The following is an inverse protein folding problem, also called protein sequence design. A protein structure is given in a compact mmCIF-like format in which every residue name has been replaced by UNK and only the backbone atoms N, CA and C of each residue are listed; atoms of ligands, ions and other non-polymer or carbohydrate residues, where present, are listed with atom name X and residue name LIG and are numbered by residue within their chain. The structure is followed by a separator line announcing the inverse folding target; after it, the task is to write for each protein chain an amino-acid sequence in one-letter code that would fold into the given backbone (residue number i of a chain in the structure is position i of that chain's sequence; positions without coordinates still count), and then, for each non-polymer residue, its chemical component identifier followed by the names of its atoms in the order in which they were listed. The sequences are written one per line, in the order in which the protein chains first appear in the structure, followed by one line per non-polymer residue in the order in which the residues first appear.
data_IF_575405216916
#
_entry.id   IF_575405216916
#
_cell.length_a   1.000
_cell.length_b   1.000
_cell.length_c   1.000
_cell.angle_alpha   90.00
_cell.angle_beta   90.00
_cell.angle_gamma   90.00
#
_symmetry.space_group_name_H-M   'P 1'
#
loop_
_entity.id
_entity.type
_entity.pdbx_description
1 polymer ?
#
# COMPACT_ATOMS: atom_id res chain seq x y z
N UNK A 1 -22.15 16.27 17.03
CA UNK A 1 -20.65 15.41 17.16
C UNK A 1 -19.89 15.36 15.94
N UNK A 2 -18.62 16.18 16.74
CA UNK A 2 -17.56 15.63 15.86
C UNK A 2 -17.26 14.77 15.13
N UNK A 3 -16.71 14.28 14.26
CA UNK A 3 -16.16 13.14 14.13
C UNK A 3 -14.90 12.96 14.79
N UNK A 4 -14.13 11.68 15.05
CA UNK A 4 -12.37 11.98 14.65
C UNK A 4 -11.33 12.11 13.81
N UNK A 5 -10.29 13.16 14.02
CA UNK A 5 -9.57 13.62 13.12
C UNK A 5 -9.34 12.09 12.25
N UNK A 6 -9.49 11.88 11.07
CA UNK A 6 -9.06 10.36 10.59
C UNK A 6 -10.35 9.67 10.33
N UNK A 7 -11.69 10.18 11.10
CA UNK A 7 -13.06 8.95 10.71
C UNK A 7 -13.52 10.28 9.27
N UNK A 8 -13.10 9.99 8.21
CA UNK A 8 -13.68 10.83 7.21
C UNK A 8 -14.32 9.20 6.64
N UNK A 9 -15.28 9.37 6.00
CA UNK A 9 -16.39 8.47 5.50
C UNK A 9 -15.26 8.59 4.08
N UNK A 10 -14.31 7.66 4.14
CA UNK A 10 -13.48 7.39 3.01
C UNK A 10 -13.61 6.34 2.16
N UNK A 11 -13.99 6.27 1.35
CA UNK A 11 -14.47 5.51 0.13
C UNK A 11 -15.87 6.16 0.20
N UNK A 12 -15.96 7.06 -1.16
CA UNK A 12 -17.09 6.74 -1.75
C UNK A 12 -17.28 6.24 -3.11
N UNK A 13 -17.21 5.04 -2.32
CA UNK A 13 -17.17 3.33 -3.30
C UNK A 13 -18.20 3.23 -2.87
N UNK A 14 -19.30 3.00 -3.44
CA UNK A 14 -20.88 2.17 -3.28
C UNK A 14 -20.23 0.65 -2.77
N UNK A 15 -21.34 0.47 -1.77
CA UNK A 15 -21.80 -1.02 -1.51
C UNK A 15 -21.47 -2.11 -2.92
N UNK A 16 -21.72 -1.38 -3.42
CA UNK A 16 -21.75 -2.41 -5.39
C UNK A 16 -20.04 -2.32 -5.43
N UNK A 17 -19.51 -1.53 -5.42
CA UNK A 17 -18.09 -1.16 -5.59
C UNK A 17 -17.44 -2.22 -4.38
N UNK A 18 -17.81 -2.25 -3.41
CA UNK A 18 -17.10 -3.28 -2.55
C UNK A 18 -17.34 -4.48 -2.35
N UNK A 19 -18.55 -5.00 -3.55
CA UNK A 19 -18.85 -6.44 -4.02
C UNK A 19 -18.30 -6.90 -5.24
N UNK A 20 -18.04 -5.48 -5.80
CA UNK A 20 -17.81 -6.04 -7.63
C UNK A 20 -16.01 -6.50 -7.56
N UNK A 21 -14.92 -5.91 -6.56
CA UNK A 21 -13.33 -6.60 -6.43
C UNK A 21 -13.28 -7.35 -5.96
N UNK A 22 -14.57 -8.33 -4.94
CA UNK A 22 -14.23 -9.65 -4.59
C UNK A 22 -14.83 -10.72 -5.71
N UNK A 23 -14.94 -10.37 -6.85
CA UNK A 23 -15.78 -10.74 -7.85
C UNK A 23 -14.08 -11.06 -8.84
N UNK A 24 -13.47 -10.04 -8.65
CA UNK A 24 -12.43 -10.25 -9.75
C UNK A 24 -10.73 -10.89 -9.43
N UNK A 25 -10.85 -12.07 -10.16
CA UNK A 25 -10.01 -13.18 -9.96
C UNK A 25 -8.78 -12.87 -9.82
N UNK A 26 -8.21 -11.82 -10.23
CA UNK A 26 -6.48 -11.02 -10.37
C UNK A 26 -6.26 -9.75 -9.83
N UNK A 27 -5.27 -9.43 -9.08
CA UNK A 27 -4.87 -8.48 -8.47
C UNK A 27 -4.95 -7.34 -9.65
N UNK A 28 -4.48 -7.33 -10.85
CA UNK A 28 -4.21 -6.69 -11.86
C UNK A 28 -5.39 -6.17 -12.48
N UNK A 29 -6.39 -7.09 -12.18
CA UNK A 29 -8.46 -6.20 -12.38
C UNK A 29 -8.79 -5.77 -11.69
N UNK A 30 -8.22 -5.61 -10.40
CA UNK A 30 -8.73 -4.38 -9.54
C UNK A 30 -7.43 -3.17 -9.71
N UNK A 31 -6.48 -3.53 -10.13
CA UNK A 31 -6.06 -2.27 -10.55
C UNK A 31 -6.66 -1.38 -11.44
N UNK A 32 -6.88 -2.51 -12.68
CA UNK A 32 -7.48 -1.82 -14.15
C UNK A 32 -8.71 -0.94 -13.56
N UNK A 33 -9.47 -1.63 -12.61
CA UNK A 33 -10.81 -1.10 -12.02
C UNK A 33 -10.38 0.25 -11.13
N UNK A 34 -10.17 0.17 -10.46
CA UNK A 34 -9.61 1.70 -9.69
C UNK A 34 -8.59 2.32 -10.82
N UNK A 35 -8.10 2.15 -11.90
CA UNK A 35 -7.07 2.94 -12.76
C UNK A 35 -8.28 3.61 -13.58
N UNK A 36 -9.20 2.86 -14.38
CA UNK A 36 -10.59 3.41 -14.67
C UNK A 36 -11.07 4.13 -14.38
N UNK A 37 -11.37 4.43 -13.16
CA UNK A 37 -11.86 5.64 -12.64
C UNK A 37 -10.90 7.09 -12.41
N UNK A 38 -9.78 6.76 -13.12
CA UNK A 38 -8.96 7.89 -13.14
C UNK A 38 -9.07 9.33 -13.96
N UNK A 39 -9.89 9.94 -13.79
CA UNK A 39 -10.12 11.07 -14.56
C UNK A 39 -8.21 11.60 -15.28
N UNK A 40 -7.40 11.73 -15.30
CA UNK A 40 -5.61 11.27 -15.12
C UNK A 40 -4.77 10.99 -16.35
N UNK A 41 -5.48 11.03 -17.81
CA UNK A 41 -4.88 10.23 -18.82
C UNK A 41 -3.28 10.08 -18.71
N UNK A 42 -2.49 10.62 -18.16
CA UNK A 42 -0.90 10.64 -18.08
C UNK A 42 -0.81 9.72 -16.93
N UNK A 43 -1.13 9.66 -15.87
CA UNK A 43 -1.14 8.99 -14.58
C UNK A 43 -1.68 7.26 -15.28
N UNK A 44 -2.75 7.39 -15.32
CA UNK A 44 -3.30 6.11 -15.72
C UNK A 44 -2.63 5.28 -16.42
N UNK A 45 -2.21 5.74 -17.80
CA UNK A 45 -1.25 5.57 -18.75
C UNK A 45 -0.03 5.18 -18.19
N UNK A 46 0.65 5.65 -17.02
CA UNK A 46 1.83 5.58 -16.39
C UNK A 46 1.45 4.06 -15.56
N UNK A 47 0.89 4.23 -14.84
CA UNK A 47 0.26 3.10 -13.71
C UNK A 47 -0.31 2.19 -14.44
N UNK A 48 -0.78 1.88 -15.72
CA UNK A 48 -0.95 0.92 -16.58
C UNK A 48 0.32 -0.13 -17.14
N UNK A 49 1.59 0.86 -17.73
CA UNK A 49 2.62 0.65 -18.13
C UNK A 49 3.08 -0.37 -16.60
N UNK A 50 3.52 0.60 -15.79
CA UNK A 50 4.01 -0.55 -14.62
C UNK A 50 3.40 -1.77 -14.04
N UNK A 51 2.43 -2.06 -14.39
CA UNK A 51 1.32 -3.08 -14.05
C UNK A 51 0.86 -3.90 -15.06
N UNK A 52 1.42 -3.58 -16.33
CA UNK A 52 1.47 -4.72 -17.30
C UNK A 52 2.78 -5.17 -18.34
N UNK A 53 3.71 -4.65 -17.12
CA UNK A 53 5.24 -5.08 -17.67
C UNK A 53 6.00 -5.80 -16.77
N UNK A 54 5.61 -6.46 -15.70
CA UNK A 54 5.93 -6.78 -14.73
C UNK A 54 4.88 -8.65 -14.55
N UNK A 55 5.90 -9.41 -15.10
CA UNK A 55 5.55 -11.04 -15.34
C UNK A 55 5.69 -11.33 -14.06
N UNK A 56 6.75 -10.20 -12.75
CA UNK A 56 6.22 -10.97 -11.83
C UNK A 56 5.67 -9.89 -10.76
N UNK A 57 4.20 -10.18 -10.44
CA UNK A 57 2.92 -9.54 -9.63
C UNK A 57 3.58 -9.61 -8.11
N UNK A 58 4.59 -8.71 -7.79
CA UNK A 58 5.29 -8.46 -6.16
C UNK A 58 4.53 -7.46 -5.95
N UNK A 59 3.37 -7.42 -4.44
CA UNK A 59 2.32 -6.98 -4.16
C UNK A 59 3.38 -5.95 -3.30
N UNK A 60 4.58 -6.46 -2.72
CA UNK A 60 5.53 -6.42 -1.73
C UNK A 60 6.85 -5.64 -2.99
N UNK A 61 7.68 -4.74 -1.84
CA UNK A 61 8.85 -4.14 -3.16
C UNK A 61 9.69 -5.57 -2.51
N UNK A 62 9.91 -6.39 -1.98
CA UNK A 62 10.93 -7.07 -1.64
C UNK A 62 10.33 -8.56 -0.77
N UNK A 63 11.31 -9.41 0.06
CA UNK A 63 10.81 -10.38 0.77
C UNK A 63 10.54 -9.81 2.25
N UNK A 64 11.89 -8.91 2.04
CA UNK A 64 12.22 -8.36 3.69
C UNK A 64 10.79 -7.09 3.76
N UNK A 65 10.64 -6.55 3.10
CA UNK A 65 9.68 -6.17 3.13
C UNK A 65 8.11 -6.82 3.76
N UNK A 66 8.12 -7.40 2.93
CA UNK A 66 7.41 -8.50 3.14
C UNK A 66 6.77 -8.86 5.30
N UNK A 67 8.27 -9.36 4.95
CA UNK A 67 8.36 -9.46 6.75
C UNK A 67 8.13 -8.56 7.78
N UNK A 68 8.76 -7.00 6.95
CA UNK A 68 8.75 -5.91 8.37
C UNK A 68 7.46 -5.94 8.83
N UNK A 69 6.20 -5.65 7.28
CA UNK A 69 5.32 -5.29 7.49
C UNK A 69 3.95 -6.67 8.11
N UNK A 70 4.72 -7.61 8.11
CA UNK A 70 3.92 -8.90 8.64
C UNK A 70 4.03 -9.13 10.30
N UNK A 71 5.25 -8.69 10.69
CA UNK A 71 5.93 -8.65 12.21
C UNK A 71 4.89 -8.01 13.07
N UNK A 72 4.84 -6.77 12.21
CA UNK A 72 3.59 -5.40 12.75
C UNK A 72 2.67 -6.21 13.24
N UNK A 73 2.05 -6.27 11.97
CA UNK A 73 0.94 -6.77 11.70
C UNK A 73 0.43 -8.59 12.71
N UNK A 74 1.45 -9.29 12.43
CA UNK A 74 0.77 -10.19 13.41
C UNK A 74 1.32 -10.04 14.99
N UNK A 75 1.83 -9.42 14.93
CA UNK A 75 1.64 -8.73 16.99
C UNK A 75 0.54 -7.91 17.22
N UNK A 76 -0.55 -7.79 16.65
CA UNK A 76 -1.62 -6.80 16.46
C UNK A 76 -2.53 -7.07 16.79
N UNK A 77 -2.62 -8.84 16.90
CA UNK A 77 -4.34 -9.44 16.72
C UNK A 77 -5.48 -8.72 17.34
N UNK A 78 -5.27 -7.89 18.84
CA UNK A 78 -5.78 -7.54 19.47
C UNK A 78 -5.89 -5.91 19.13
N UNK A 79 -5.48 -5.75 18.65
CA UNK A 79 -5.27 -3.75 18.19
C UNK A 79 -6.07 -3.44 17.20
N UNK A 80 -7.25 -2.69 17.55
CA UNK A 80 -8.00 -2.17 16.79
C UNK A 80 -7.47 -1.49 15.46
N UNK A 81 -6.70 -0.73 15.87
CA UNK A 81 -5.87 0.42 14.61
C UNK A 81 -5.62 -0.33 13.41
N UNK A 82 -4.62 -1.64 14.01
CA UNK A 82 -4.10 -2.86 12.46
C UNK A 82 -5.75 -3.39 11.45
N UNK A 83 -6.43 -2.87 12.03
CA UNK A 83 -7.83 -3.55 11.15
C UNK A 83 -7.86 -2.09 10.02
N UNK A 84 -7.70 -1.00 9.99
CA UNK A 84 -8.05 0.11 10.00
C UNK A 84 -7.10 0.18 8.83
N UNK A 85 -7.76 0.44 7.41
CA UNK A 85 -7.26 0.38 5.98
C UNK A 85 -6.06 1.28 5.79
N UNK A 86 -6.40 2.84 6.27
CA UNK A 86 -5.52 3.91 6.23
C UNK A 86 -4.18 3.46 7.37
N UNK A 87 -4.42 2.81 8.52
CA UNK A 87 -3.46 2.35 8.95
C UNK A 87 -2.27 1.45 8.48
N UNK A 88 -2.99 -0.13 7.54
CA UNK A 88 -2.19 -0.64 7.16
C UNK A 88 -1.78 0.09 5.69
N UNK A 89 -2.42 0.82 4.91
CA UNK A 89 -1.70 1.50 3.70
C UNK A 89 -0.21 1.75 4.16
N UNK A 90 -0.35 2.85 5.20
CA UNK A 90 1.27 3.97 6.13
C UNK A 90 1.95 2.91 6.32
N UNK A 91 1.87 1.68 7.16
CA UNK A 91 2.61 0.62 7.71
C UNK A 91 2.97 0.25 6.63
N UNK A 92 2.26 -0.59 5.45
CA UNK A 92 2.69 -1.13 4.08
C UNK A 92 3.89 0.06 3.38
N UNK A 93 3.58 0.82 3.84
CA UNK A 93 4.68 1.97 2.46
C UNK A 93 5.93 2.48 3.54
N UNK A 94 6.00 2.46 5.37
CA UNK A 94 6.99 2.80 5.87
C UNK A 94 7.82 1.56 5.89
N UNK A 95 6.85 0.20 5.79
CA UNK A 95 7.81 -0.65 6.07
C UNK A 95 8.97 -0.96 4.64
N UNK A 96 8.63 -0.58 3.77
CA UNK A 96 9.03 -0.63 2.02
C UNK A 96 10.96 -0.64 2.61
N UNK A 97 11.11 0.42 2.93
CA UNK A 97 12.56 0.95 3.12
C UNK A 97 13.08 0.16 4.53
N UNK A 98 13.93 -0.30 4.99
CA UNK A 98 14.76 -0.88 6.25
C UNK A 98 14.96 0.62 7.04
N UNK A 99 15.69 1.05 6.65
CA UNK A 99 16.28 2.85 7.18
C UNK A 99 15.16 3.71 7.53
N UNK A 100 14.08 3.72 6.67
CA UNK A 100 12.62 4.17 6.86
C UNK A 100 12.03 3.99 7.89
N UNK A 101 11.51 2.56 8.04
CA UNK A 101 11.02 1.49 8.92
C UNK A 101 11.63 1.98 10.55
N UNK A 102 12.98 1.61 10.56
CA UNK A 102 13.55 1.76 11.88
C UNK A 102 14.01 3.17 12.69
N UNK A 103 13.32 4.23 11.44
CA UNK A 103 13.17 5.62 12.20
C UNK A 103 12.01 5.74 12.27
N UNK A 104 10.88 4.81 11.91
CA UNK A 104 9.11 5.27 12.26
C UNK A 104 8.32 4.01 13.14
N UNK A 105 8.95 2.79 13.05
CA UNK A 105 8.48 2.02 13.91
C UNK A 105 8.27 2.44 15.41
N UNK A 106 9.37 3.05 15.84
CA UNK A 106 9.51 3.71 17.17
C UNK A 106 8.38 4.50 17.59
N UNK A 107 7.73 5.33 16.79
CA UNK A 107 6.97 6.04 16.99
C UNK A 107 5.64 5.54 16.64
N UNK A 108 5.45 4.06 16.53
CA UNK A 108 3.91 3.50 16.44
C UNK A 108 3.18 2.63 17.87
N UNK A 109 2.02 2.97 17.89
CA UNK A 109 1.59 2.48 19.06
C UNK A 109 0.10 1.80 18.74
N UNK A 110 -0.10 1.53 20.25
CA UNK A 110 -1.53 1.16 19.90
C UNK A 110 -2.68 2.08 20.26
N UNK A 111 -2.58 3.59 20.12
CA UNK A 111 -2.80 4.91 20.10
C UNK A 111 -2.55 5.59 18.97
N UNK A 112 -2.14 4.87 18.03
CA UNK A 112 -1.85 5.60 16.33
C UNK A 112 -0.17 6.01 15.91
N UNK A 113 -0.06 6.48 14.85
CA UNK A 113 1.39 6.49 14.49
C UNK A 113 1.92 8.30 14.68
N UNK A 114 2.73 8.61 15.52
CA UNK A 114 3.07 9.83 16.00
C UNK A 114 4.34 10.11 14.93
N UNK A 115 3.66 11.16 13.65
CA UNK A 115 4.23 11.44 12.32
C UNK A 115 5.69 13.00 13.07
N UNK A 116 5.25 13.56 13.94
CA UNK A 116 5.70 14.81 14.15
C UNK A 116 6.59 14.86 15.13
N UNK A 117 6.81 13.17 15.63
CA UNK A 117 7.84 12.57 16.38
C UNK A 117 8.66 12.22 15.62
N UNK A 118 8.73 11.84 14.56
CA UNK A 118 10.03 11.18 13.48
C UNK A 118 10.67 11.57 13.28
N UNK A 119 11.94 11.72 13.46
CA UNK A 119 13.30 12.69 12.93
C UNK A 119 13.73 11.79 11.67
N UNK A 120 13.44 12.42 10.56
CA UNK A 120 14.00 11.70 9.66
C UNK A 120 15.72 11.86 8.90
N UNK A 121 16.22 13.10 9.52
CA UNK A 121 17.93 13.17 9.16
C UNK A 121 17.99 13.18 7.73
N UNK A 122 19.22 12.50 7.67
CA UNK A 122 19.37 12.44 6.36
C UNK A 122 18.47 10.60 5.60
N UNK A 123 18.12 10.97 4.83
CA UNK A 123 17.00 10.52 4.20
C UNK A 123 17.09 10.21 2.79
N UNK A 124 17.21 9.18 1.34
CA UNK A 124 17.35 9.64 0.16
C UNK A 124 15.78 10.31 -0.36
N UNK A 125 15.85 10.56 -1.59
CA UNK A 125 14.61 11.16 -2.13
C UNK A 125 13.30 10.09 -1.77
N UNK A 126 13.64 8.33 -2.07
CA UNK A 126 12.99 7.50 -2.60
C UNK A 126 12.10 7.21 -0.53
N UNK A 127 12.91 7.52 0.05
CA UNK A 127 12.44 7.33 1.57
C UNK A 127 11.46 8.52 1.95
N UNK A 128 12.10 10.17 1.66
CA UNK A 128 11.04 11.14 1.60
C UNK A 128 9.48 11.03 0.91
N UNK A 129 9.96 10.11 -0.23
CA UNK A 129 8.50 10.04 -0.69
C UNK A 129 7.61 9.00 -0.04
N UNK A 130 8.31 8.23 0.20
CA UNK A 130 7.65 6.56 1.02
C UNK A 130 7.23 7.10 2.22
N UNK A 131 7.88 8.66 2.70
CA UNK A 131 7.65 8.72 4.33
C UNK A 131 6.06 9.96 3.98
N UNK A 132 6.08 10.51 3.24
CA UNK A 132 5.53 11.76 2.53
C UNK A 132 3.90 10.58 2.20
N UNK A 133 3.71 9.57 1.68
CA UNK A 133 2.75 8.92 0.79
C UNK A 133 2.16 8.31 2.07
N UNK A 134 3.14 7.64 3.00
CA UNK A 134 2.81 6.99 4.55
C UNK A 134 1.62 8.29 5.14
N UNK A 135 2.40 9.55 5.53
CA UNK A 135 1.83 10.64 6.09
C UNK A 135 0.38 10.76 5.48
N UNK A 136 0.19 10.92 3.90
CA UNK A 136 -0.94 11.11 3.32
C UNK A 136 -2.27 10.38 3.20
N UNK A 137 -1.91 9.21 2.87
CA UNK A 137 -2.73 7.93 3.80
C UNK A 137 -2.89 7.56 4.83
N UNK A 138 -1.88 8.15 5.83
CA UNK A 138 -2.58 8.00 7.32
C UNK A 138 -3.41 9.03 7.82
N UNK A 139 -3.29 10.63 7.24
CA UNK A 139 -4.07 11.80 8.16
C UNK A 139 -5.07 12.24 7.04
N UNK A 140 -4.53 11.91 5.02
CA UNK A 140 -5.71 12.19 4.07
C UNK A 140 -4.79 13.85 4.06
N UNK A 141 -3.95 14.07 4.35
CA UNK A 141 -3.11 14.79 4.03
C UNK A 141 -2.92 15.23 2.30
N UNK A 142 -2.18 15.97 1.83
CA UNK A 142 -1.93 16.17 0.34
C UNK A 142 -0.35 16.66 -0.17
N UNK A 143 0.14 16.01 0.79
CA UNK A 143 2.33 16.73 0.45
C UNK A 143 2.50 16.27 -0.93
N UNK A 144 2.26 14.79 -1.14
CA UNK A 144 2.55 14.16 -2.67
C UNK A 144 1.61 14.93 -3.36
N UNK A 145 1.48 15.69 -4.55
CA UNK A 145 0.74 16.26 -5.85
C UNK A 145 0.64 15.31 -6.33
N UNK A 146 -0.47 15.22 -7.26
CA UNK A 146 -1.01 14.49 -8.54
C UNK A 146 -0.21 14.57 -9.75
N UNK A 147 0.42 15.73 -10.26
CA UNK A 147 1.38 16.03 -11.00
C UNK A 147 2.79 15.82 -10.30
N UNK A 148 3.30 15.60 -9.21
CA UNK A 148 4.47 14.44 -8.93
C UNK A 148 4.66 13.26 -9.37
N UNK A 149 3.37 12.50 -9.14
CA UNK A 149 2.99 10.88 -9.71
C UNK A 149 2.95 11.13 -10.58
N UNK A 150 2.99 11.73 -12.17
CA UNK A 150 3.51 11.37 -13.41
C UNK A 150 5.15 11.79 -13.45
N UNK A 151 5.40 12.58 -12.61
CA UNK A 151 7.41 12.40 -13.09
C UNK A 151 8.45 11.24 -12.61
N UNK A 152 8.74 10.93 -13.64
CA UNK A 152 9.49 9.39 -13.75
C UNK A 152 10.73 9.80 -12.75
N UNK A 153 11.43 11.11 -12.88
CA UNK A 153 12.61 11.36 -12.71
C UNK A 153 12.19 11.63 -10.86
N UNK A 154 11.37 12.33 -10.89
CA UNK A 154 11.31 12.44 -9.30
C UNK A 154 10.57 11.17 -8.44
N UNK A 155 9.51 10.01 -8.75
CA UNK A 155 9.13 9.19 -8.27
C UNK A 155 9.19 7.86 -9.42
N UNK A 156 10.16 6.98 -9.18
CA UNK A 156 10.33 5.70 -9.54
C UNK A 156 9.62 4.66 -9.75
N UNK A 157 9.24 3.85 -10.84
CA UNK A 157 7.89 3.10 -11.39
C UNK A 157 7.92 2.57 -9.65
N UNK A 158 8.98 1.71 -9.45
CA UNK A 158 8.78 0.69 -8.25
C UNK A 158 8.22 1.90 -7.10
N UNK A 159 8.37 2.86 -6.67
CA UNK A 159 7.85 3.52 -5.40
C UNK A 159 6.42 4.17 -5.97
N UNK A 160 6.37 3.93 -7.44
CA UNK A 160 5.03 4.53 -7.88
C UNK A 160 4.05 3.03 -7.23
N UNK A 161 4.51 2.47 -8.12
CA UNK A 161 3.80 0.89 -7.67
C UNK A 161 3.50 0.88 -6.12
N UNK A 162 4.56 1.00 -5.12
CA UNK A 162 3.75 0.68 -4.00
C UNK A 162 3.14 1.76 -3.21
N UNK A 163 2.97 2.86 -3.68
CA UNK A 163 1.99 4.09 -3.33
C UNK A 163 0.49 3.63 -3.70
N UNK A 164 0.42 3.02 -5.30
CA UNK A 164 -0.34 2.33 -6.06
C UNK A 164 -1.43 1.54 -4.86
N UNK A 165 -0.33 0.33 -4.79
CA UNK A 165 -0.62 -0.48 -3.92
C UNK A 165 -0.95 -0.22 -2.62
N UNK A 166 -0.93 0.45 -2.07
CA UNK A 166 -1.35 1.42 -0.26
C UNK A 166 -2.50 2.02 -0.81
N UNK A 167 -2.81 2.75 -1.68
CA UNK A 167 -3.92 3.64 -2.04
C UNK A 167 -5.30 2.06 -2.16
N UNK A 168 -4.63 1.19 -3.06
CA UNK A 168 -5.42 -0.32 -3.24
C UNK A 168 -5.95 -0.95 -1.31
N UNK A 169 -4.79 -0.97 -0.41
CA UNK A 169 -5.43 -1.49 1.12
C UNK A 169 -5.93 -0.58 1.65
N UNK A 170 -5.67 0.91 1.20
CA UNK A 170 -6.97 1.82 2.25
C UNK A 170 -7.77 2.53 1.30
N UNK A 171 -8.45 1.60 0.48
CA UNK A 171 -9.63 1.81 -0.35
C UNK A 171 -10.46 0.64 0.03
N UNK A 172 -9.47 -0.71 0.10
CA UNK A 172 -10.33 -1.99 0.32
C UNK A 172 -9.88 -2.78 1.42
N UNK A 173 -8.73 -2.31 2.41
CA UNK A 173 -8.59 -3.16 3.17
C UNK A 173 -7.46 -3.93 3.63
N UNK A 174 -7.47 -4.69 4.73
CA UNK A 174 -6.56 -5.91 4.22
C UNK A 174 -6.76 -7.11 3.60
N UNK A 175 -7.90 -7.42 3.27
CA UNK A 175 -8.54 -9.01 2.92
C UNK A 175 -8.27 -8.84 1.25
N UNK A 176 -7.45 -7.70 0.54
CA UNK A 176 -6.81 -8.01 -0.66
C UNK A 176 -5.96 -8.32 -0.32
N UNK A 177 -4.69 -7.91 0.99
CA UNK A 177 -3.31 -8.05 1.00
C UNK A 177 -3.39 -9.58 1.23
N UNK A 178 -4.33 -10.35 2.13
CA UNK A 178 -4.80 -12.00 2.67
C UNK A 178 -4.87 -12.91 1.40
N UNK A 179 -5.71 -12.47 0.38
CA UNK A 179 -6.11 -12.81 -0.66
C UNK A 179 -4.88 -13.15 -1.70
N UNK A 180 -3.91 -12.21 -2.14
CA UNK A 180 -2.53 -12.44 -2.64
C UNK A 180 -1.66 -13.56 -1.95
N UNK A 181 -1.38 -12.89 -0.80
CA UNK A 181 -1.04 -13.76 0.09
C UNK A 181 -1.28 -15.80 -0.43
N UNK A 182 -2.76 -15.82 0.05
CA UNK A 182 -2.37 -17.00 -0.56
C UNK A 182 -2.43 -17.51 -1.43
N UNK A 183 -2.46 -16.87 -2.48
CA UNK A 183 -2.50 -16.69 -4.42
C UNK A 183 -0.91 -17.01 -4.06
N UNK A 184 0.11 -16.02 -4.04
CA UNK A 184 1.63 -16.40 -4.03
C UNK A 184 1.70 -18.03 -3.09
N UNK A 185 1.24 -17.88 -2.17
CA UNK A 185 1.61 -19.63 -1.55
C UNK A 185 0.97 -20.68 -2.13
N UNK A 186 -0.13 -20.65 -2.76
CA UNK A 186 -0.82 -21.65 -3.54
C UNK A 186 0.43 -22.16 -4.31
N UNK A 187 0.80 -20.98 -5.58
CA UNK A 187 2.00 -20.57 -6.39
C UNK A 187 3.41 -21.50 -6.11
N UNK A 188 3.76 -21.30 -5.26
CA UNK A 188 4.93 -22.05 -4.67
C UNK A 188 4.71 -23.21 -4.47
N UNK A 189 3.63 -23.77 -3.81
CA UNK A 189 3.33 -25.28 -3.57
C UNK A 189 3.13 -26.04 -5.07
N UNK A 190 2.42 -25.24 -5.88
CA UNK A 190 2.36 -25.94 -7.36
C UNK A 190 3.93 -26.09 -8.13
N UNK A 191 4.33 -24.92 -8.27
CA UNK A 191 6.25 -24.95 -8.57
C UNK A 191 6.84 -26.03 -7.97
N UNK A 192 6.91 -26.10 -6.30
CA UNK A 192 7.95 -27.15 -5.77
C UNK A 192 7.54 -28.80 -6.52
N UNK A 193 5.85 -28.93 -6.18
CA UNK A 193 5.08 -30.63 -6.74
C UNK A 193 6.08 -30.67 -8.18
N UNK A 194 5.60 -30.29 -8.93
CA UNK A 194 5.86 -29.80 -10.37
C UNK A 194 7.69 -29.94 -10.77
N UNK A 195 8.55 -29.24 -9.61
CA UNK A 195 9.83 -29.37 -9.33
C UNK A 195 10.06 -31.22 -9.03
N UNK A 196 9.57 -31.89 -8.62
CA UNK A 196 10.07 -33.15 -7.71
C UNK A 196 9.13 -34.10 -8.53
N UNK A 197 8.37 -34.12 -9.63
CA UNK A 197 8.11 -35.14 -10.67
C UNK A 197 8.89 -34.90 -11.78
#
# INVERSE_FOLDING_TARGET
MRQPPGYRARGHGSIEDMSEWKEMGAYSEIVDYVIDRMHLEYLKKRISEIFNQTEDEHFFYDSDHKKRFYLLWSGSKENTLSRLPNYAATVFLLSADEKLWEKTRRQMSDTGIYFNQVRLGSVTLEQYILFHAAKDAYHGTKHIRLSELTDRELIPNGILRLIVNAFVIERYGMDIVEQKMCEEILEERNYTVLAQS
#
